data_IF_029694755647
#
_entry.id   IF_029694755647
#
_cell.length_a   1.000
_cell.length_b   1.000
_cell.length_c   1.000
_cell.angle_alpha   90.00
_cell.angle_beta   90.00
_cell.angle_gamma   90.00
#
_symmetry.space_group_name_H-M   'P 1'
#
loop_
_entity.id
_entity.type
_entity.pdbx_description
1 polymer ?
#
# COMPACT_ATOMS: atom_id res chain seq x y z
N UNK A 1 4.96 -12.12 39.57
CA UNK A 1 4.99 -10.52 39.62
C UNK A 1 4.46 -9.69 40.89
N UNK A 2 5.22 -8.59 41.33
CA UNK A 2 4.40 -8.01 42.71
C UNK A 2 2.95 -7.65 42.26
N UNK A 3 2.53 -7.18 43.26
CA UNK A 3 0.86 -6.59 43.01
C UNK A 3 1.12 -4.92 42.68
N UNK A 4 0.07 -4.92 41.61
CA UNK A 4 0.33 -3.50 40.74
C UNK A 4 -0.65 -3.36 39.36
N UNK A 5 -0.09 -2.26 39.15
CA UNK A 5 -1.20 -2.32 37.80
C UNK A 5 0.33 -2.25 36.24
N UNK A 6 -0.06 -3.00 35.84
CA UNK A 6 0.67 -3.47 34.47
C UNK A 6 -0.41 -2.67 33.10
N UNK A 7 0.76 -2.48 32.22
CA UNK A 7 0.27 -2.61 30.41
C UNK A 7 1.14 -3.82 30.20
N UNK A 8 0.06 -4.44 29.07
CA UNK A 8 0.45 -5.56 27.95
C UNK A 8 0.17 -4.83 27.04
N UNK A 9 1.18 -4.35 26.82
CA UNK A 9 1.55 -3.87 24.79
C UNK A 9 1.97 -4.58 23.88
N UNK A 10 1.88 -4.45 22.54
CA UNK A 10 2.43 -5.23 21.66
C UNK A 10 3.15 -3.98 21.21
N UNK A 11 4.73 -4.79 20.86
CA UNK A 11 5.96 -3.89 20.17
C UNK A 11 5.67 -3.46 18.80
N UNK A 12 5.06 -4.86 18.28
CA UNK A 12 4.82 -4.65 16.28
C UNK A 12 3.96 -5.73 16.38
N UNK A 13 3.34 -5.23 15.56
CA UNK A 13 1.61 -5.82 15.05
C UNK A 13 2.39 -7.04 13.68
N UNK A 14 2.33 -7.96 13.75
CA UNK A 14 2.55 -9.08 12.49
C UNK A 14 2.27 -8.32 11.29
N UNK A 15 3.13 -8.69 10.18
CA UNK A 15 2.69 -8.11 8.49
C UNK A 15 1.26 -8.98 8.24
N UNK A 16 0.24 -7.33 8.02
CA UNK A 16 -0.85 -7.39 7.34
C UNK A 16 -1.75 -7.47 9.31
N UNK A 17 -1.82 -7.26 10.39
CA UNK A 17 -1.88 -6.99 10.97
C UNK A 17 -1.88 -5.47 11.32
N UNK A 18 -2.90 -4.57 12.03
CA UNK A 18 -2.95 -3.62 13.16
C UNK A 18 -2.25 -3.95 14.14
N UNK A 19 -1.55 -2.58 14.79
CA UNK A 19 -1.32 -2.32 16.02
C UNK A 19 -2.12 -2.71 17.36
N UNK A 20 -2.07 -3.48 17.93
CA UNK A 20 -3.74 -3.85 19.39
C UNK A 20 -3.22 -2.10 19.79
N UNK A 21 -4.03 -2.34 20.33
CA UNK A 21 -4.38 -1.33 21.51
C UNK A 21 -3.69 -1.51 22.80
N UNK A 22 -3.17 -1.22 23.80
CA UNK A 22 -2.69 -1.71 24.65
C UNK A 22 -3.94 -1.75 25.71
N UNK A 23 -3.67 -3.07 26.84
CA UNK A 23 -4.37 -3.77 27.36
C UNK A 23 -3.78 -3.48 28.73
N UNK A 24 -4.67 -2.44 29.94
CA UNK A 24 -4.15 -2.15 31.48
C UNK A 24 -4.79 -3.11 31.91
N UNK A 25 -3.99 -3.84 32.54
CA UNK A 25 -4.58 -4.77 33.74
C UNK A 25 -3.92 -4.74 35.36
N UNK A 26 -4.50 -5.18 36.43
CA UNK A 26 -3.88 -5.14 37.56
C UNK A 26 -3.95 -6.99 37.71
N UNK A 27 -2.63 -6.79 38.62
CA UNK A 27 -2.59 -8.21 39.74
C UNK A 27 -2.53 -7.81 40.96
N UNK A 28 -3.23 -8.54 41.61
CA UNK A 28 -3.86 -8.51 42.98
C UNK A 28 -2.49 -9.39 43.65
N UNK A 29 -2.42 -9.24 45.14
CA UNK A 29 -1.73 -10.12 46.53
C UNK A 29 -2.22 -11.45 46.23
N UNK A 30 -3.72 -11.75 46.04
CA UNK A 30 -3.71 -13.03 45.50
C UNK A 30 -3.80 -13.64 44.13
N UNK A 31 -3.01 -13.12 43.89
CA UNK A 31 -2.69 -13.73 42.12
C UNK A 31 -3.26 -13.93 41.22
N UNK A 32 -4.77 -13.10 41.56
CA UNK A 32 -5.52 -12.61 40.51
C UNK A 32 -5.54 -11.24 39.59
N UNK A 33 -5.93 -11.45 38.30
CA UNK A 33 -5.71 -10.75 37.36
C UNK A 33 -6.84 -9.48 36.65
N UNK A 34 -7.30 -8.40 36.67
CA UNK A 34 -8.46 -7.89 36.81
C UNK A 34 -8.09 -7.08 35.51
N UNK A 35 -8.67 -6.82 34.56
CA UNK A 35 -9.13 -6.05 33.43
C UNK A 35 -10.49 -5.00 33.86
N UNK A 36 -10.36 -3.59 33.74
CA UNK A 36 -11.30 -2.98 34.14
C UNK A 36 -12.45 -3.38 35.35
N UNK A 37 -11.67 -3.69 36.28
CA UNK A 37 -11.96 -4.40 37.22
C UNK A 37 -12.95 -5.80 37.52
N UNK A 38 -12.89 -6.50 36.30
CA UNK A 38 -12.79 -7.43 35.82
C UNK A 38 -12.32 -9.33 35.84
N UNK A 39 -12.16 -9.80 36.85
CA UNK A 39 -11.01 -11.19 36.76
C UNK A 39 -11.32 -11.76 35.70
N UNK A 40 -9.89 -12.09 34.92
CA UNK A 40 -9.79 -12.93 33.97
C UNK A 40 -9.66 -14.15 34.76
N UNK A 41 -10.27 -15.12 33.39
CA UNK A 41 -9.89 -16.82 33.98
C UNK A 41 -8.50 -16.85 33.74
N UNK A 42 -8.40 -18.41 34.77
CA UNK A 42 -7.00 -18.37 34.77
C UNK A 42 -5.45 -17.35 34.65
N UNK A 43 -6.04 -15.96 34.86
CA UNK A 43 -4.90 -14.83 35.64
C UNK A 43 -4.23 -15.32 33.71
N UNK A 44 -4.76 -14.91 32.80
CA UNK A 44 -4.84 -14.98 31.40
C UNK A 44 -5.21 -13.62 30.37
N UNK A 45 -4.21 -12.60 29.77
CA UNK A 45 -4.45 -11.44 29.42
C UNK A 45 -4.22 -12.29 27.91
N UNK A 46 -5.55 -11.99 27.32
CA UNK A 46 -5.42 -12.34 25.98
C UNK A 46 -5.51 -10.84 25.01
N UNK A 47 -4.29 -10.90 23.62
CA UNK A 47 -4.13 -10.01 23.09
C UNK A 47 -4.74 -10.43 21.82
N UNK A 48 -5.46 -10.11 21.28
CA UNK A 48 -6.10 -9.90 19.83
C UNK A 48 -5.95 -9.15 18.33
N UNK A 49 -5.02 -9.27 17.65
CA UNK A 49 -4.40 -8.52 16.43
C UNK A 49 -6.03 -8.52 15.41
N UNK A 50 -5.78 -7.30 15.33
CA UNK A 50 -6.97 -6.90 13.69
C UNK A 50 -6.10 -7.49 12.67
N UNK A 51 -6.85 -7.73 11.93
CA UNK A 51 -6.22 -7.77 9.98
C UNK A 51 -6.67 -6.45 9.83
N UNK A 52 -5.56 -5.66 9.21
CA UNK A 52 -5.16 -4.64 8.45
C UNK A 52 -6.53 -4.79 7.35
N UNK A 53 -6.81 -3.28 6.51
CA UNK A 53 -7.82 -3.22 5.91
C UNK A 53 -6.94 -3.12 4.52
N UNK A 54 -7.16 -3.93 3.66
CA UNK A 54 -6.03 -3.58 2.57
C UNK A 54 -7.27 -3.69 1.16
N UNK A 55 -6.71 -2.52 -0.24
CA UNK A 55 -7.56 -2.59 -0.86
C UNK A 55 -6.78 -3.27 -2.92
N UNK A 56 -7.38 -3.51 -3.84
CA UNK A 56 -6.98 -3.38 -5.08
C UNK A 56 -6.67 -1.93 -6.02
N UNK A 57 -5.58 -1.99 -6.47
CA UNK A 57 -5.70 -0.99 -7.70
C UNK A 57 -5.86 -1.68 -8.67
N UNK A 58 -6.41 -1.28 -9.89
CA UNK A 58 -6.50 -2.17 -10.98
C UNK A 58 -6.36 -0.94 -12.32
N UNK A 59 -5.20 -1.07 -12.95
CA UNK A 59 -4.71 -0.20 -13.89
C UNK A 59 -5.42 -0.31 -15.45
N UNK A 60 -5.88 0.77 -16.06
CA UNK A 60 -6.23 1.15 -16.72
C UNK A 60 -5.19 1.57 -18.36
N UNK A 61 -4.46 1.36 -18.86
CA UNK A 61 -3.86 2.09 -19.61
C UNK A 61 -3.78 2.50 -21.33
N UNK A 62 -3.65 3.59 -21.24
CA UNK A 62 -4.18 4.64 -22.28
C UNK A 62 -2.63 4.81 -23.24
N UNK A 63 -2.53 5.15 -24.42
CA UNK A 63 -1.88 6.08 -25.21
C UNK A 63 -2.17 6.55 -26.10
N UNK A 64 -1.15 8.41 -25.76
CA UNK A 64 -1.74 9.23 -26.93
C UNK A 64 -0.09 9.55 -27.80
N UNK A 65 -0.57 10.20 -29.07
CA UNK A 65 0.69 11.02 -29.66
C UNK A 65 0.88 12.30 -28.84
N UNK A 66 1.94 12.80 -29.45
CA UNK A 66 2.74 14.03 -28.92
C UNK A 66 1.16 15.22 -29.15
N UNK A 67 0.07 14.98 -30.23
CA UNK A 67 -0.75 16.22 -30.58
C UNK A 67 -2.29 15.22 -29.35
N UNK A 68 -2.11 14.33 -28.70
CA UNK A 68 -3.35 13.93 -27.61
C UNK A 68 -3.89 13.02 -28.25
N UNK A 69 -3.38 12.32 -29.16
CA UNK A 69 -4.84 11.34 -30.47
C UNK A 69 -3.91 10.00 -29.68
N UNK A 70 -5.04 9.10 -29.62
CA UNK A 70 -5.20 7.88 -29.77
C UNK A 70 -3.86 6.98 -31.10
N UNK A 71 -2.90 6.46 -30.04
CA UNK A 71 -2.23 5.75 -30.96
C UNK A 71 -3.00 4.32 -31.64
N UNK A 72 -2.50 4.18 -32.50
CA UNK A 72 -3.43 3.10 -32.98
C UNK A 72 -3.02 1.52 -32.56
N UNK A 73 -3.96 0.18 -32.86
CA UNK A 73 -3.27 -0.81 -31.87
C UNK A 73 -2.31 -1.24 -32.36
N UNK A 74 -2.15 -1.34 -33.83
CA UNK A 74 -1.24 -1.95 -34.94
C UNK A 74 0.09 -1.37 -34.45
N UNK A 75 -0.08 -0.29 -33.99
CA UNK A 75 1.50 0.67 -33.24
C UNK A 75 2.00 -0.14 -31.71
N UNK A 76 0.98 0.12 -31.57
CA UNK A 76 0.51 -0.48 -29.83
C UNK A 76 1.51 -1.80 -29.44
N UNK A 77 1.25 -2.79 -30.65
CA UNK A 77 1.82 -4.25 -30.28
C UNK A 77 3.70 -4.12 -30.12
N UNK A 78 4.19 -3.28 -30.18
CA UNK A 78 5.84 -3.33 -30.01
C UNK A 78 6.04 -2.52 -28.71
N UNK A 79 4.88 -1.33 -28.20
CA UNK A 79 5.36 -0.94 -26.89
C UNK A 79 5.64 -1.71 -25.88
N UNK A 80 6.39 -1.22 -24.99
CA UNK A 80 6.81 -1.67 -23.83
C UNK A 80 6.24 -1.01 -22.28
N UNK A 81 5.84 -1.45 -21.01
CA UNK A 81 5.62 -0.71 -20.21
C UNK A 81 5.64 -1.68 -18.95
N UNK A 82 6.57 -1.58 -18.10
CA UNK A 82 6.39 -2.37 -16.39
C UNK A 82 6.15 -1.07 -15.69
N UNK A 83 5.42 -2.00 -14.81
CA UNK A 83 4.54 -0.90 -13.78
C UNK A 83 5.08 -1.30 -12.64
N UNK A 84 5.76 -0.17 -11.37
CA UNK A 84 5.69 -0.60 -10.10
C UNK A 84 5.15 0.51 -9.64
N UNK A 85 4.68 -0.07 -8.10
CA UNK A 85 4.15 0.25 -7.31
C UNK A 85 4.91 0.93 -6.20
N UNK A 86 4.70 2.22 -6.15
CA UNK A 86 5.30 3.44 -4.56
C UNK A 86 4.59 3.13 -3.42
N UNK A 87 4.92 2.72 -2.42
CA UNK A 87 4.22 3.15 -1.11
C UNK A 87 4.68 4.27 -0.23
N UNK A 88 4.43 5.76 -0.16
CA UNK A 88 4.83 6.90 0.13
C UNK A 88 6.30 7.05 -0.50
N UNK A 89 6.67 6.56 -1.27
CA UNK A 89 7.89 6.75 -2.14
C UNK A 89 8.74 5.40 -2.16
N UNK A 90 8.58 4.72 -1.40
CA UNK A 90 9.18 3.16 -1.12
C UNK A 90 8.77 2.25 -2.15
N UNK A 91 9.49 1.39 -2.40
CA UNK A 91 8.88 0.16 -3.02
C UNK A 91 8.22 -0.77 -2.32
N UNK A 92 6.93 -0.97 -3.41
CA UNK A 92 5.47 -1.64 -2.68
C UNK A 92 5.83 -3.14 -3.74
N UNK A 93 5.25 -3.14 -4.69
CA UNK A 93 5.09 -4.01 -5.62
C UNK A 93 5.61 -3.82 -7.05
N UNK A 94 5.65 -4.63 -7.80
CA UNK A 94 5.79 -4.84 -9.41
C UNK A 94 4.68 -5.77 -9.91
N UNK A 95 4.56 -5.18 -11.40
CA UNK A 95 3.72 -6.01 -12.08
C UNK A 95 4.57 -6.41 -13.18
N UNK A 96 4.84 -8.01 -13.14
CA UNK A 96 5.84 -8.53 -13.64
C UNK A 96 4.98 -8.42 -15.11
N UNK A 97 5.85 -8.78 -16.37
CA UNK A 97 5.75 -8.34 -18.00
C UNK A 97 5.10 -7.27 -18.62
N UNK A 98 5.07 -7.48 -19.81
CA UNK A 98 4.53 -5.80 -20.53
C UNK A 98 2.87 -5.61 -20.47
N UNK A 99 2.65 -5.51 -19.57
CA UNK A 99 0.84 -5.43 -19.02
C UNK A 99 0.46 -3.67 -19.14
N UNK A 100 -0.08 -4.07 -21.03
CA UNK A 100 -1.25 -3.32 -20.75
C UNK A 100 -2.56 -2.63 -19.88
N UNK A 101 -2.42 -3.91 -18.83
CA UNK A 101 -3.36 -4.04 -17.35
C UNK A 101 -3.52 -4.81 -16.64
N UNK A 102 -3.20 -3.85 -15.58
CA UNK A 102 -3.43 -5.26 -14.34
C UNK A 102 -3.73 -4.49 -13.50
N UNK A 103 -3.25 -5.35 -11.51
CA UNK A 103 -3.89 -5.30 -11.00
C UNK A 103 -3.53 -5.38 -9.67
N UNK A 104 -2.47 -4.31 -9.01
CA UNK A 104 -2.04 -4.56 -7.64
C UNK A 104 -3.01 -4.91 -6.60
N UNK A 105 -2.87 -5.73 -5.96
CA UNK A 105 -3.80 -6.47 -5.07
C UNK A 105 -3.37 -6.32 -3.84
N UNK A 106 -3.74 -6.55 -2.45
CA UNK A 106 -3.37 -7.43 -1.35
C UNK A 106 -2.66 -5.52 -1.17
N UNK A 107 -3.17 -4.75 -1.06
CA UNK A 107 -2.36 -3.55 -0.77
C UNK A 107 -2.79 -2.86 0.31
N UNK A 108 -2.00 -2.50 1.97
CA UNK A 108 -2.35 -2.18 2.78
C UNK A 108 -3.19 -0.91 2.62
N UNK A 109 -4.19 -0.46 3.86
CA UNK A 109 -4.84 1.04 3.91
C UNK A 109 -4.12 2.12 4.59
N UNK A 110 -2.83 1.76 5.59
CA UNK A 110 -2.17 2.40 6.48
C UNK A 110 -0.93 1.55 6.65
N UNK A 111 0.08 2.77 7.02
CA UNK A 111 1.75 2.21 7.02
C UNK A 111 1.64 1.23 8.69
N UNK A 112 2.85 0.98 8.80
CA UNK A 112 3.12 0.27 10.48
C UNK A 112 2.64 1.20 11.64
N UNK A 113 2.44 2.01 11.68
CA UNK A 113 1.92 3.24 12.60
C UNK A 113 0.59 3.69 12.64
N UNK A 114 -0.09 3.22 11.70
CA UNK A 114 -1.30 3.66 11.23
C UNK A 114 -1.74 4.74 10.57
N UNK A 115 -0.65 5.07 10.10
CA UNK A 115 -0.81 6.76 8.65
C UNK A 115 -0.79 6.65 7.28
N UNK A 116 -1.27 7.05 7.14
CA UNK A 116 -2.04 7.33 5.65
C UNK A 116 -0.89 6.90 4.77
N UNK A 117 -1.24 5.98 3.25
CA UNK A 117 -0.66 5.82 2.36
C UNK A 117 -1.18 6.33 1.01
N UNK A 118 0.17 7.24 0.60
CA UNK A 118 0.12 7.76 -0.84
C UNK A 118 0.83 6.50 -2.16
N UNK A 119 -0.27 5.90 -2.53
CA UNK A 119 0.79 5.02 -3.69
C UNK A 119 0.58 5.95 -4.92
N UNK A 120 1.69 6.14 -5.73
CA UNK A 120 2.24 6.59 -6.78
C UNK A 120 3.07 5.35 -8.04
N UNK A 121 2.80 5.53 -9.16
CA UNK A 121 3.47 4.27 -10.32
C UNK A 121 5.04 5.12 -10.63
N UNK A 122 6.07 3.68 -10.91
CA UNK A 122 7.14 4.55 -11.64
C UNK A 122 6.92 3.23 -12.84
N UNK A 123 7.26 3.92 -13.80
CA UNK A 123 7.19 3.31 -15.30
C UNK A 123 8.48 3.18 -15.71
N UNK A 124 9.02 1.61 -16.18
CA UNK A 124 9.95 1.45 -17.16
C UNK A 124 9.22 1.25 -18.82
N UNK A 125 9.42 1.98 -19.66
CA UNK A 125 8.80 1.76 -20.94
C UNK A 125 9.25 1.94 -22.04
N UNK A 126 8.71 2.45 -23.48
CA UNK A 126 8.96 2.45 -24.78
C UNK A 126 9.81 3.85 -24.39
N UNK A 127 11.07 3.93 -24.51
CA UNK A 127 11.64 5.88 -24.55
C UNK A 127 11.31 7.19 -25.50
N UNK A 128 10.11 6.10 -26.59
CA UNK A 128 9.55 7.49 -27.10
C UNK A 128 8.13 7.86 -26.43
N UNK A 129 7.80 7.29 -25.22
CA UNK A 129 6.86 7.52 -24.27
C UNK A 129 6.95 7.84 -22.77
N UNK A 130 6.31 8.88 -22.36
CA UNK A 130 6.49 9.07 -20.62
C UNK A 130 4.97 8.68 -19.87
N UNK A 131 4.62 8.84 -18.78
CA UNK A 131 3.63 9.04 -18.27
C UNK A 131 3.15 10.39 -18.21
N UNK A 132 1.96 10.66 -18.87
CA UNK A 132 1.52 12.46 -19.13
C UNK A 132 1.37 12.91 -17.66
N UNK A 133 0.82 12.50 -17.07
CA UNK A 133 0.17 12.47 -15.47
C UNK A 133 0.90 11.28 -14.63
N UNK A 134 0.99 11.53 -13.63
CA UNK A 134 1.20 10.43 -12.16
C UNK A 134 0.06 10.82 -10.99
N UNK A 135 -1.14 10.27 -11.28
CA UNK A 135 -1.87 9.92 -10.27
C UNK A 135 -1.51 9.62 -9.18
N UNK A 136 -1.95 9.78 -7.36
CA UNK A 136 -1.77 9.46 -6.40
C UNK A 136 -3.17 8.91 -5.57
N UNK A 137 -2.60 7.87 -5.85
CA UNK A 137 -4.23 6.92 -4.59
C UNK A 137 -3.61 7.10 -3.33
N UNK A 138 -4.18 8.42 -2.45
CA UNK A 138 -4.39 8.17 -1.20
C UNK A 138 -5.42 7.11 -0.04
N UNK A 139 -4.77 6.13 0.64
CA UNK A 139 -5.54 5.25 1.00
C UNK A 139 -5.23 5.85 2.88
N UNK A 140 -6.17 5.42 3.58
CA UNK A 140 -6.44 5.43 5.45
C UNK A 140 -7.11 4.45 6.01
N UNK A 141 -7.12 4.36 7.31
CA UNK A 141 -8.36 3.88 8.28
C UNK A 141 -9.27 3.70 7.67
N UNK A 142 -10.10 4.41 7.34
CA UNK A 142 -11.23 4.88 7.31
C UNK A 142 -11.33 4.01 5.69
N UNK A 143 -11.01 3.60 4.49
CA UNK A 143 -10.57 2.82 3.60
C UNK A 143 -11.58 2.07 3.76
N UNK A 144 -12.81 1.44 2.99
CA UNK A 144 -13.15 0.38 3.03
C UNK A 144 -12.69 -1.01 2.75
N UNK A 145 -12.63 -1.94 3.73
CA UNK A 145 -11.64 -3.10 3.38
C UNK A 145 -12.30 -3.63 2.00
N UNK A 146 -11.28 -4.12 1.10
CA UNK A 146 -11.18 -4.46 -0.30
C UNK A 146 -11.85 -4.04 -1.18
N UNK A 147 -11.69 -2.60 -0.72
CA UNK A 147 -12.31 -1.61 -2.12
C UNK A 147 -11.14 -1.85 -3.33
N UNK A 148 -11.91 -1.56 -4.31
CA UNK A 148 -11.22 -1.81 -5.58
C UNK A 148 -10.80 0.00 -6.48
N UNK A 149 -9.67 0.49 -6.30
CA UNK A 149 -9.87 1.41 -6.98
C UNK A 149 -9.62 1.88 -8.10
N UNK A 150 -9.56 2.54 -9.33
CA UNK A 150 -9.15 2.04 -10.77
C UNK A 150 -8.85 3.62 -11.18
N UNK A 151 -7.32 2.93 -11.77
CA UNK A 151 -6.54 4.50 -12.34
C UNK A 151 -6.57 3.92 -13.76
N UNK A 152 -6.16 5.30 -14.55
CA UNK A 152 -5.67 5.27 -16.08
C UNK A 152 -4.63 5.76 -15.79
N UNK A 153 -3.82 5.29 -16.05
CA UNK A 153 -2.39 5.71 -16.81
C UNK A 153 -2.25 6.12 -18.36
N UNK A 154 -1.67 7.40 -18.61
CA UNK A 154 -1.41 7.62 -19.89
C UNK A 154 -0.32 8.01 -20.53
N UNK A 155 0.34 7.08 -20.86
CA UNK A 155 1.08 7.54 -21.80
C UNK A 155 1.27 8.19 -23.03
N UNK A 156 2.29 9.51 -23.08
CA UNK A 156 2.25 10.83 -23.92
C UNK A 156 3.38 10.37 -25.25
N UNK A 157 3.53 9.87 -25.98
CA UNK A 157 4.66 10.08 -27.29
C UNK A 157 5.50 11.84 -26.72
N UNK A 158 6.31 11.73 -26.56
CA UNK A 158 7.35 12.59 -26.11
C UNK A 158 8.48 12.51 -27.47
N UNK A 159 8.90 14.10 -27.79
CA UNK A 159 9.61 14.07 -29.06
C UNK A 159 11.38 13.78 -28.50
N UNK A 160 11.58 13.47 -28.78
CA UNK A 160 12.71 12.51 -28.95
C UNK A 160 14.18 12.95 -29.36
N UNK A 161 14.32 14.39 -28.83
CA UNK A 161 15.37 15.01 -28.35
C UNK A 161 16.00 14.84 -26.61
N UNK A 162 16.77 13.50 -26.98
CA UNK A 162 17.52 13.22 -25.42
C UNK A 162 16.91 12.98 -24.39
N UNK A 163 16.34 11.69 -23.95
CA UNK A 163 16.66 11.49 -22.87
C UNK A 163 18.07 10.89 -22.27
N UNK A 164 19.03 11.31 -22.47
CA UNK A 164 20.19 10.96 -21.66
C UNK A 164 19.77 11.05 -20.33
N UNK A 165 19.59 9.50 -19.75
CA UNK A 165 20.02 8.86 -18.45
C UNK A 165 20.85 9.93 -17.44
N UNK A 166 19.97 10.25 -16.86
CA UNK A 166 20.67 10.83 -15.20
C UNK A 166 20.57 10.04 -14.09
N UNK A 167 21.42 8.83 -14.43
CA UNK A 167 21.51 8.27 -12.70
C UNK A 167 22.00 8.86 -11.76
N UNK A 168 21.83 9.18 -11.21
CA UNK A 168 22.74 9.72 -9.98
C UNK A 168 23.23 8.70 -9.06
N UNK A 169 24.61 9.39 -8.72
CA UNK A 169 25.53 8.73 -7.83
C UNK A 169 25.00 8.48 -6.15
#
# INVERSE_FOLDING_TARGET
MPEGDYIFQEDAAPVGCLKADPIEFHFSADGQVTIQGVVVPNSVVEMKDKSAPYISIKINKNWVDKNDQPVPDAEKSFLVARLQLKANGADAKDLSGNQWSGEFTNLPTTDKDGGKINYTFVEDGDPRYSLKDNPIVTVDRETPNQEVKEVTLTNKEINAELAKITAQK
#
